data_IF_637184175103
#
_entry.id   IF_637184175103
#
_cell.length_a   1.000
_cell.length_b   1.000
_cell.length_c   1.000
_cell.angle_alpha   90.00
_cell.angle_beta   90.00
_cell.angle_gamma   90.00
#
_symmetry.space_group_name_H-M   'P 1'
#
loop_
_entity.id
_entity.type
_entity.pdbx_description
1 polymer ?
#
# COMPACT_ATOMS: atom_id res chain seq x y z
N UNK A 1 2.88 -18.57 -4.57
CA UNK A 1 2.07 -17.26 -5.25
C UNK A 1 2.66 -16.58 -3.90
N UNK A 2 3.09 -15.58 -3.44
CA UNK A 2 3.24 -14.56 -2.50
C UNK A 2 2.21 -13.13 -3.46
N UNK A 3 1.61 -12.09 -2.18
CA UNK A 3 1.30 -11.19 -2.76
C UNK A 3 1.73 -10.02 -1.74
N UNK A 4 2.09 -9.22 -2.82
CA UNK A 4 3.00 -8.26 -2.35
C UNK A 4 1.92 -7.00 -2.13
N UNK A 5 1.68 -6.86 -1.08
CA UNK A 5 0.25 -5.82 -1.02
C UNK A 5 0.93 -3.98 0.10
N UNK A 6 1.00 -3.22 -0.85
CA UNK A 6 1.41 -1.71 -0.76
C UNK A 6 0.57 -0.93 0.47
N UNK A 7 1.23 -0.55 1.32
CA UNK A 7 0.06 0.24 2.08
C UNK A 7 -0.40 1.56 1.75
N UNK A 8 -0.96 2.21 2.58
CA UNK A 8 -1.14 4.18 2.48
C UNK A 8 -0.58 5.03 3.05
N UNK A 9 0.37 5.57 2.12
CA UNK A 9 1.60 6.53 2.91
C UNK A 9 1.19 7.40 3.94
N UNK A 10 -0.52 7.97 3.86
CA UNK A 10 -0.59 8.82 4.74
C UNK A 10 -0.79 8.56 6.04
N UNK A 11 -1.46 7.20 6.12
CA UNK A 11 -2.00 6.77 7.24
C UNK A 11 -0.76 5.26 7.86
N UNK A 12 -0.88 4.30 8.97
CA UNK A 12 -0.40 3.42 9.68
C UNK A 12 -1.54 2.68 9.24
N UNK A 13 -1.58 1.32 8.82
CA UNK A 13 -2.61 -0.17 8.54
C UNK A 13 -2.68 -0.72 9.98
N UNK A 14 -4.07 -0.05 10.52
CA UNK A 14 -4.15 -0.26 11.74
C UNK A 14 -5.78 0.10 11.75
N UNK A 15 -6.67 -0.29 12.95
CA UNK A 15 -7.82 -0.46 12.95
C UNK A 15 -8.17 0.84 13.20
N UNK A 16 -7.02 1.67 14.03
CA UNK A 16 -7.59 3.08 14.38
C UNK A 16 -7.73 4.39 13.26
N UNK A 17 -6.93 3.81 11.95
CA UNK A 17 -6.88 4.68 10.72
C UNK A 17 -7.97 4.13 9.58
N UNK A 18 -8.74 2.66 9.73
CA UNK A 18 -9.97 1.68 9.13
C UNK A 18 -11.10 2.81 8.62
N UNK A 19 -11.19 3.95 9.35
CA UNK A 19 -12.01 5.05 9.00
C UNK A 19 -11.70 5.12 7.23
N UNK A 20 -10.57 5.58 7.14
CA UNK A 20 -10.00 5.51 5.84
C UNK A 20 -10.08 4.42 4.66
N UNK A 21 -11.36 4.52 3.54
CA UNK A 21 -11.60 3.43 2.40
C UNK A 21 -10.72 2.91 2.36
N UNK A 22 -9.40 3.14 1.88
CA UNK A 22 -7.63 2.81 1.20
C UNK A 22 -7.21 1.96 2.35
N UNK A 23 -7.07 2.83 3.73
CA UNK A 23 -5.83 2.12 4.67
C UNK A 23 -7.11 1.05 5.12
N UNK A 24 -8.38 0.69 5.00
CA UNK A 24 -9.46 0.36 5.78
C UNK A 24 -9.41 -1.23 4.65
N UNK A 25 -9.07 -1.26 3.15
CA UNK A 25 -8.75 -2.58 1.79
C UNK A 25 -7.69 -2.92 2.48
N UNK A 26 -6.21 -2.19 2.97
CA UNK A 26 -5.21 -2.83 3.31
C UNK A 26 -4.81 -3.60 4.55
N UNK A 27 -5.98 -2.92 5.34
CA UNK A 27 -6.10 -3.88 7.04
C UNK A 27 -6.80 -5.04 7.05
N UNK A 28 -7.79 -4.66 6.47
CA UNK A 28 -8.63 -6.40 6.13
C UNK A 28 -8.47 -7.25 4.96
N UNK A 29 -7.72 -7.18 4.35
CA UNK A 29 -6.93 -7.87 2.90
C UNK A 29 -6.38 -9.05 3.11
N UNK A 30 -5.27 -8.44 3.97
CA UNK A 30 -4.82 -9.36 4.47
C UNK A 30 -4.67 -10.84 5.84
N UNK A 31 -6.30 -10.26 6.33
CA UNK A 31 -6.87 -11.27 6.84
C UNK A 31 -7.63 -12.04 6.45
N UNK A 32 -8.34 -11.86 5.23
CA UNK A 32 -8.83 -11.97 4.26
C UNK A 32 -8.36 -13.53 3.41
N UNK A 33 -6.86 -13.06 2.94
CA UNK A 33 -6.43 -13.85 1.99
C UNK A 33 -5.31 -14.81 3.02
N UNK A 34 -4.79 -14.53 4.01
CA UNK A 34 -4.19 -15.83 4.76
C UNK A 34 -4.73 -16.75 5.16
N UNK A 35 -6.16 -17.15 5.70
CA UNK A 35 -6.50 -18.50 5.40
C UNK A 35 -6.83 -19.17 4.63
N UNK A 36 -7.00 -18.57 3.31
CA UNK A 36 -7.12 -19.10 2.31
C UNK A 36 -5.76 -19.67 2.07
N UNK A 37 -4.95 -19.38 2.57
CA UNK A 37 -3.61 -20.14 1.67
C UNK A 37 -1.93 -19.22 1.56
N UNK A 38 -2.73 -18.06 1.08
CA UNK A 38 -1.88 -16.63 0.83
C UNK A 38 -0.89 -16.49 1.56
N UNK A 39 0.30 -16.44 1.10
CA UNK A 39 1.46 -15.37 1.93
C UNK A 39 1.60 -14.02 1.40
N UNK A 40 1.25 -13.43 2.20
CA UNK A 40 0.66 -12.17 2.50
C UNK A 40 2.32 -11.27 2.76
N UNK A 41 2.92 -10.28 1.83
CA UNK A 41 3.89 -9.52 2.54
C UNK A 41 3.12 -7.66 2.24
N UNK A 42 2.90 -7.29 3.37
CA UNK A 42 3.00 -5.70 3.80
C UNK A 42 3.96 -5.09 3.51
N UNK A 43 3.50 -3.94 3.10
CA UNK A 43 5.01 -2.80 2.80
C UNK A 43 4.29 -1.48 3.25
N UNK A 44 4.69 -1.32 4.47
CA UNK A 44 4.21 0.00 5.52
C UNK A 44 4.88 0.93 6.47
N UNK A 45 4.62 1.20 7.10
CA UNK A 45 5.30 2.28 8.35
C UNK A 45 5.28 1.35 9.42
N UNK A 46 6.32 1.73 10.02
CA UNK A 46 7.14 1.05 11.25
C UNK A 46 5.41 1.51 12.24
N UNK A 47 4.87 0.12 13.32
CA UNK A 47 3.58 0.55 14.46
C UNK A 47 2.33 -0.20 13.55
N UNK A 48 2.27 -0.54 12.21
CA UNK A 48 1.31 -1.26 11.77
C UNK A 48 0.91 -2.15 11.86
N UNK A 49 -0.19 -2.28 11.93
CA UNK A 49 -0.87 -3.97 12.43
C UNK A 49 -1.88 -4.42 10.91
N UNK A 50 -0.99 -5.18 9.95
CA UNK A 50 -1.48 -5.48 8.87
C UNK A 50 -2.36 -6.60 9.00
N UNK A 51 -2.00 -7.54 9.73
CA UNK A 51 -2.13 -9.15 9.94
C UNK A 51 -1.68 -9.60 8.78
N UNK A 52 -0.79 -9.06 8.12
CA UNK A 52 0.02 -9.79 7.23
C UNK A 52 0.80 -11.51 7.55
N UNK A 53 1.44 -12.20 6.53
CA UNK A 53 2.36 -12.80 6.86
C UNK A 53 3.86 -12.50 7.33
N UNK A 54 4.45 -11.60 6.99
CA UNK A 54 5.37 -10.90 6.71
C UNK A 54 5.62 -9.04 6.62
N UNK A 55 5.93 -8.27 7.51
CA UNK A 55 5.50 -6.67 7.65
C UNK A 55 6.67 -6.51 7.22
N UNK A 56 6.92 -6.15 5.92
CA UNK A 56 8.67 -4.58 5.35
C UNK A 56 8.44 -3.00 6.03
N UNK A 57 9.53 -2.85 6.76
CA UNK A 57 8.74 -1.82 7.27
C UNK A 57 9.68 -0.86 6.20
N UNK A 58 8.71 0.03 5.46
CA UNK A 58 9.46 1.35 4.79
C UNK A 58 10.21 2.61 5.07
N UNK A 59 9.43 2.82 6.18
CA UNK A 59 9.79 4.48 6.49
C UNK A 59 9.65 3.46 8.34
N UNK A 60 10.22 4.47 9.66
CA UNK A 60 9.96 4.48 10.54
C UNK A 60 9.08 5.64 11.11
N UNK A 61 8.43 5.81 12.36
CA UNK A 61 7.26 6.73 12.70
C UNK A 61 7.75 8.30 12.88
N UNK A 62 8.99 7.96 13.10
CA UNK A 62 9.34 9.72 13.25
C UNK A 62 9.45 10.38 11.91
N UNK A 63 10.40 9.71 11.06
CA UNK A 63 10.45 10.20 9.64
C UNK A 63 8.87 9.98 8.85
N UNK A 64 7.99 9.29 9.22
CA UNK A 64 7.10 9.90 8.44
C UNK A 64 6.13 10.70 9.28
N UNK A 65 5.91 10.95 10.75
CA UNK A 65 5.30 12.22 11.18
C UNK A 65 5.97 13.32 10.57
N UNK A 66 7.01 13.48 10.45
CA UNK A 66 7.71 14.86 10.03
C UNK A 66 7.44 15.11 8.59
N UNK A 67 7.52 13.71 7.18
CA UNK A 67 6.57 13.80 6.23
C UNK A 67 5.47 14.04 6.61
N UNK A 68 4.52 13.95 7.01
CA UNK A 68 3.28 14.18 7.30
C UNK A 68 2.80 15.47 7.44
N UNK A 69 3.76 16.46 8.88
CA UNK A 69 3.54 17.27 9.33
C UNK A 69 2.80 17.64 10.25
N UNK A 70 2.40 16.45 11.07
CA UNK A 70 1.43 16.71 11.88
C UNK A 70 1.12 14.96 12.83
N UNK A 71 0.69 15.28 14.29
CA UNK A 71 0.50 13.96 14.73
C UNK A 71 -0.58 12.72 14.53
N UNK A 72 -0.61 11.74 14.20
CA UNK A 72 -1.55 11.05 14.28
C UNK A 72 -2.94 11.32 14.75
N UNK A 73 -2.97 11.86 16.02
CA UNK A 73 -4.02 11.78 17.15
C UNK A 73 -4.53 13.16 16.67
N UNK A 74 -4.20 14.31 15.80
CA UNK A 74 -4.50 15.64 15.61
C UNK A 74 -5.53 15.74 14.41
N UNK A 75 -6.11 14.29 13.93
CA UNK A 75 -7.30 14.51 13.28
C UNK A 75 -8.16 13.81 13.74
N UNK A 76 -9.35 14.55 13.67
CA UNK A 76 -10.83 14.01 13.93
C UNK A 76 -11.43 12.76 12.86
N UNK A 77 -11.82 12.09 12.95
CA UNK A 77 -12.85 10.93 12.39
C UNK A 77 -13.08 11.76 10.87
N UNK A 78 -12.28 11.66 10.14
CA UNK A 78 -12.76 12.10 8.69
C UNK A 78 -11.37 11.71 7.16
N UNK A 79 -11.79 12.17 6.42
CA UNK A 79 -10.59 11.59 5.88
C UNK A 79 -9.86 12.74 4.78
N UNK A 80 -8.47 12.46 5.26
CA UNK A 80 -7.23 13.11 5.21
C UNK A 80 -7.50 13.74 3.57
N UNK A 81 -8.24 14.05 2.97
CA UNK A 81 -7.91 14.45 1.90
C UNK A 81 -6.59 15.50 1.41
N UNK A 82 -6.15 16.07 2.30
CA UNK A 82 -5.16 17.03 2.45
C UNK A 82 -3.80 15.91 2.24
N UNK A 83 -4.17 15.13 3.01
CA UNK A 83 -2.62 14.10 3.50
C UNK A 83 -2.48 13.45 1.77
N UNK A 84 -3.34 12.85 1.60
CA UNK A 84 -3.99 11.86 0.44
C UNK A 84 -2.73 12.72 -1.09
N UNK A 85 -2.04 13.47 -0.89
CA UNK A 85 -1.63 13.98 -2.59
C UNK A 85 -0.46 13.24 -2.75
N UNK A 86 -1.09 12.15 -3.85
CA UNK A 86 0.29 11.53 -4.71
C UNK A 86 1.45 12.02 -5.03
N UNK A 87 1.13 13.53 -5.22
CA UNK A 87 2.70 14.56 -5.91
C UNK A 87 3.34 14.69 -4.21
N UNK A 88 2.81 14.45 -3.19
CA UNK A 88 3.54 15.36 -1.97
C UNK A 88 4.87 14.57 -1.70
N UNK A 89 5.43 14.95 -0.88
CA UNK A 89 7.39 14.75 -0.10
C UNK A 89 6.66 13.68 0.41
N UNK A 90 5.76 13.32 0.79
CA UNK A 90 5.56 11.81 1.95
C UNK A 90 4.96 10.95 0.76
N UNK A 91 4.67 10.68 -0.23
CA UNK A 91 4.23 9.83 -1.08
C UNK A 91 5.39 9.66 -2.19
N UNK A 92 6.31 10.88 -2.15
CA UNK A 92 7.21 10.23 -3.27
C UNK A 92 8.59 9.07 -2.73
N UNK A 93 8.90 10.24 -1.00
CA UNK A 93 9.54 8.87 -0.70
C UNK A 93 9.08 8.05 -0.53
N UNK A 94 7.91 7.71 0.05
CA UNK A 94 7.39 6.42 0.24
C UNK A 94 6.89 4.97 -0.74
N UNK A 95 7.12 6.20 -1.85
CA UNK A 95 6.99 5.40 -3.31
C UNK A 95 8.52 4.79 -3.93
N UNK A 96 9.89 5.87 -3.30
CA UNK A 96 11.17 5.20 -3.48
C UNK A 96 11.28 4.07 -2.52
N UNK A 97 11.32 4.32 -1.55
CA UNK A 97 11.40 2.81 -0.80
C UNK A 97 10.62 1.61 -1.07
N UNK A 98 9.21 2.16 -1.39
CA UNK A 98 8.85 0.84 -1.83
C UNK A 98 9.42 0.10 -3.14
N UNK A 99 9.99 1.05 -4.02
CA UNK A 99 10.06 0.72 -5.48
C UNK A 99 11.68 -0.32 -4.87
N UNK A 100 12.51 0.35 -4.21
CA UNK A 100 13.73 -0.53 -3.91
C UNK A 100 13.01 -1.60 -2.79
N UNK A 101 12.52 -2.12 -2.19
CA UNK A 101 12.15 -2.96 -1.32
C UNK A 101 11.59 -3.71 -2.35
N UNK A 102 11.05 -3.36 -3.42
CA UNK A 102 10.02 -4.47 -4.38
C UNK A 102 10.81 -4.98 -4.99
N UNK A 103 12.09 -4.34 -5.23
CA UNK A 103 13.08 -4.83 -6.40
C UNK A 103 14.23 -6.08 -5.68
N UNK A 104 13.85 -5.82 -4.50
CA UNK A 104 14.33 -7.04 -3.47
C UNK A 104 13.73 -8.27 -3.07
N UNK A 105 12.48 -7.99 -3.01
CA UNK A 105 11.38 -8.83 -2.67
C UNK A 105 10.67 -9.84 -3.13
N UNK A 106 10.22 -9.09 -4.40
CA UNK A 106 8.96 -9.39 -5.50
C UNK A 106 10.11 -10.51 -6.65
N UNK A 107 9.04 -11.76 -6.95
CA UNK A 107 10.04 -12.67 -7.20
C UNK A 107 8.86 -13.20 -8.67
N UNK A 108 9.43 -13.82 -9.94
CA UNK A 108 8.70 -14.06 -10.99
C UNK A 108 7.45 -14.77 -10.18
N UNK A 109 5.89 -14.41 -10.52
CA UNK A 109 4.76 -15.53 -10.15
C UNK A 109 4.16 -14.69 -9.12
N UNK A 110 5.12 -13.38 -8.47
CA UNK A 110 4.31 -12.75 -7.61
C UNK A 110 3.29 -11.85 -8.15
N UNK A 111 2.56 -11.50 -7.03
CA UNK A 111 1.29 -10.90 -7.00
C UNK A 111 1.54 -9.35 -6.23
N UNK A 112 1.84 -8.10 -7.34
CA UNK A 112 1.91 -6.71 -6.13
C UNK A 112 0.52 -6.01 -6.89
N UNK A 113 0.12 -6.14 -5.04
CA UNK A 113 -1.50 -5.21 -5.10
C UNK A 113 -1.71 -3.98 -4.55
N UNK A 114 -1.94 -2.75 -5.74
CA UNK A 114 -2.39 -1.56 -5.35
C UNK A 114 -3.45 -0.94 -5.05
N UNK A 115 -4.16 -0.79 -3.51
CA UNK A 115 -4.96 -0.25 -3.07
C UNK A 115 -5.08 0.80 -3.97
N UNK A 116 -4.43 1.89 -4.28
CA UNK A 116 -4.37 3.28 -4.50
C UNK A 116 -3.46 3.27 -5.56
N UNK A 117 -4.02 2.56 -7.00
CA UNK A 117 -3.45 2.77 -8.20
C UNK A 117 -2.59 3.81 -8.50
N UNK A 118 -2.86 4.98 -9.32
CA UNK A 118 -1.51 5.67 -9.42
C UNK A 118 -1.05 6.45 -8.55
N UNK A 119 -1.20 6.56 -7.29
CA UNK A 119 -0.43 6.95 -6.41
C UNK A 119 0.97 6.19 -6.15
N UNK A 120 0.55 5.19 -6.53
CA UNK A 120 2.02 4.22 -6.00
C UNK A 120 2.23 3.84 -7.40
N UNK A 121 2.25 4.85 -8.40
CA UNK A 121 2.60 4.68 -10.12
C UNK A 121 4.35 4.54 -10.43
N UNK A 122 4.49 5.40 -9.22
CA UNK A 122 6.45 5.17 -9.34
C UNK A 122 7.24 4.17 -8.39
N UNK A 123 6.42 3.55 -7.77
CA UNK A 123 6.80 2.50 -7.03
C UNK A 123 6.96 1.47 -7.87
N UNK A 124 5.68 1.39 -8.80
CA UNK A 124 6.05 -0.13 -9.79
C UNK A 124 6.41 0.07 -11.54
N UNK A 125 6.50 1.49 -11.77
CA UNK A 125 6.61 1.96 -13.08
C UNK A 125 7.92 1.30 -13.17
N UNK A 126 8.29 0.45 -14.60
CA UNK A 126 9.53 -0.43 -14.71
C UNK A 126 10.34 -0.74 -14.07
N UNK A 127 9.68 -1.70 -13.21
CA UNK A 127 10.12 -2.56 -11.99
C UNK A 127 10.95 -3.75 -13.04
N UNK A 128 12.04 -4.37 -13.44
CA UNK A 128 12.31 -5.10 -13.72
C UNK A 128 11.61 -6.78 -13.93
N UNK A 129 11.12 -7.27 -12.74
CA UNK A 129 10.54 -8.82 -11.96
C UNK A 129 9.24 -8.32 -12.52
N UNK A 130 8.58 -7.47 -13.37
CA UNK A 130 7.15 -7.18 -14.45
C UNK A 130 7.09 -8.07 -15.40
N UNK A 131 8.44 -7.42 -16.45
CA UNK A 131 8.91 -8.06 -17.27
C UNK A 131 9.35 -9.49 -16.90
N UNK A 132 9.82 -9.91 -15.92
CA UNK A 132 10.35 -11.34 -15.62
C UNK A 132 8.93 -12.57 -15.38
N UNK A 133 7.87 -12.32 -15.24
CA UNK A 133 6.40 -12.80 -14.99
C UNK A 133 6.01 -12.46 -13.66
N UNK A 134 6.17 -11.62 -12.55
CA UNK A 134 5.40 -10.91 -12.30
C UNK A 134 4.35 -10.48 -12.27
N UNK A 135 3.24 -10.11 -11.38
CA UNK A 135 2.02 -9.03 -11.95
C UNK A 135 1.73 -8.11 -11.22
N UNK A 136 1.46 -6.71 -11.51
CA UNK A 136 0.60 -6.09 -10.54
C UNK A 136 -0.79 -5.60 -10.90
N UNK A 137 -1.32 -5.69 -10.00
CA UNK A 137 -3.07 -5.29 -9.74
C UNK A 137 -3.49 -3.98 -8.80
N UNK A 138 -4.50 -3.17 -9.27
CA UNK A 138 -5.18 -2.61 -9.16
C UNK A 138 -6.18 -2.89 -7.82
N UNK A 139 -6.19 -3.09 -6.74
CA UNK A 139 -7.00 -3.72 -5.78
C UNK A 139 -8.07 -3.37 -5.31
N UNK A 140 -9.40 -3.27 -5.14
CA UNK A 140 -10.48 -2.09 -4.73
C UNK A 140 -10.38 -0.86 -4.99
N UNK A 141 -10.77 -1.18 -6.74
CA UNK A 141 -11.03 0.36 -7.17
C UNK A 141 -12.52 0.72 -6.96
N UNK A 142 -12.42 1.85 -6.40
CA UNK A 142 -13.53 2.62 -6.46
C UNK A 142 -13.41 4.17 -6.77
N UNK A 143 -12.62 3.98 -7.74
CA UNK A 143 -11.92 5.93 -8.52
C UNK A 143 -12.26 5.46 -10.12
N UNK A 144 -11.86 6.67 -10.86
CA UNK A 144 -11.22 6.63 -12.04
C UNK A 144 -10.13 6.82 -12.44
N UNK A 145 -9.48 6.86 -13.29
CA UNK A 145 -8.38 6.69 -14.22
C UNK A 145 -7.12 5.52 -13.51
N UNK A 146 -7.84 4.50 -13.52
CA UNK A 146 -6.64 3.25 -13.27
C UNK A 146 -5.68 3.63 -13.84
N UNK A 147 -4.44 3.20 -13.30
CA UNK A 147 -2.86 2.58 -13.48
C UNK A 147 -2.97 1.37 -14.70
N UNK A 148 -3.42 0.42 -14.33
CA UNK A 148 -2.99 -0.80 -14.75
C UNK A 148 -4.11 -1.57 -15.25
N UNK A 149 -3.63 -2.30 -16.57
CA UNK A 149 -4.70 -3.05 -17.23
C UNK A 149 -5.35 -4.51 -16.36
N UNK A 150 -4.62 -4.85 -15.03
CA UNK A 150 -5.55 -5.51 -14.22
C UNK A 150 -5.86 -5.19 -13.04
N UNK A 151 -7.32 -5.32 -12.81
CA UNK A 151 -7.99 -4.40 -11.85
C UNK A 151 -9.17 -5.38 -10.93
N UNK A 152 -9.47 -5.38 -10.04
CA UNK A 152 -10.41 -5.57 -8.77
C UNK A 152 -11.72 -4.39 -8.20
N UNK A 153 -12.54 -4.75 -8.89
CA UNK A 153 -13.82 -3.87 -8.60
C UNK A 153 -14.04 -4.41 -6.74
N UNK A 154 -14.70 -3.21 -6.56
CA UNK A 154 -15.30 -3.28 -4.95
C UNK A 154 -16.87 -3.85 -5.58
N UNK A 155 -17.46 -5.23 -5.05
CA UNK A 155 -18.62 -4.88 -5.22
C UNK A 155 -19.71 -4.59 -4.33
N UNK A 156 -20.56 -3.31 -5.00
CA UNK A 156 -21.72 -2.78 -4.64
C UNK A 156 -22.34 -4.04 -3.76
#
# INVERSE_FOLDING_TARGET
MRLHLLSIPHTLTTKDFAHCAFTQKVYKLPRMLRPLGYEVIHYGVAGSDSGATTDVILMEQDEHLDLLGHPYHAQPKGFYGDDAKADSLLYRQWNLYARDALKEYVQPGDCILLPFGHAHASAVRDLPVLKAGASAIESGIGYYDCLLPWRIYESE
#
